data_IF_576078081726
#
_entry.id   IF_576078081726
#
_cell.length_a   1.000
_cell.length_b   1.000
_cell.length_c   1.000
_cell.angle_alpha   90.00
_cell.angle_beta   90.00
_cell.angle_gamma   90.00
#
_symmetry.space_group_name_H-M   'P 1'
#
loop_
_entity.id
_entity.type
_entity.pdbx_description
1 polymer ?
#
# COMPACT_ATOMS: atom_id res chain seq x y z
N UNK A 1 -17.63 -7.06 22.03
CA UNK A 1 -17.05 -7.87 20.83
C UNK A 1 -15.91 -8.85 21.05
N UNK A 2 -15.38 -9.97 20.53
CA UNK A 2 -14.05 -10.20 21.27
C UNK A 2 -13.04 -9.89 19.68
N UNK A 3 -12.20 -9.32 20.43
CA UNK A 3 -11.09 -8.92 18.97
C UNK A 3 -10.44 -10.20 18.27
N UNK A 4 -10.42 -10.08 17.07
CA UNK A 4 -10.23 -10.89 15.81
C UNK A 4 -8.88 -10.43 15.49
N UNK A 5 -7.46 -11.22 16.06
CA UNK A 5 -6.34 -10.97 15.19
C UNK A 5 -6.14 -12.08 14.56
N UNK A 6 -5.11 -12.09 13.43
CA UNK A 6 -4.90 -13.03 12.56
C UNK A 6 -3.27 -12.66 12.42
N UNK A 7 -2.52 -13.98 12.25
CA UNK A 7 -1.08 -14.39 12.36
C UNK A 7 -0.86 -15.27 11.23
N UNK A 8 -0.13 -15.14 10.46
CA UNK A 8 0.09 -16.05 9.30
C UNK A 8 1.37 -15.72 9.18
N UNK A 9 2.05 -16.79 8.89
CA UNK A 9 3.65 -16.87 8.68
C UNK A 9 4.12 -16.74 7.60
N UNK A 10 5.19 -15.61 7.32
CA UNK A 10 5.40 -14.95 6.31
C UNK A 10 6.92 -15.27 5.75
N UNK A 11 7.89 -16.05 5.30
CA UNK A 11 9.20 -16.35 5.29
C UNK A 11 10.33 -15.94 4.67
N UNK A 12 9.95 -14.88 3.69
CA UNK A 12 10.66 -13.92 3.26
C UNK A 12 9.64 -12.62 2.06
N UNK A 13 10.37 -12.02 2.02
CA UNK A 13 9.66 -10.46 0.94
C UNK A 13 9.51 -11.20 -0.40
N UNK A 14 9.66 -12.91 -0.83
CA UNK A 14 9.16 -13.13 -2.10
C UNK A 14 7.67 -13.01 -1.77
N UNK A 15 7.31 -12.26 -3.11
CA UNK A 15 6.05 -11.56 -3.69
C UNK A 15 4.94 -12.44 -4.02
N UNK A 16 5.08 -13.95 -3.81
CA UNK A 16 4.21 -15.19 -3.53
C UNK A 16 3.79 -15.12 -2.38
N UNK A 17 4.89 -15.30 -1.83
CA UNK A 17 4.84 -15.21 0.30
C UNK A 17 4.24 -14.50 0.53
N UNK A 18 4.65 -13.21 0.29
CA UNK A 18 3.57 -11.78 1.04
C UNK A 18 2.32 -12.14 0.54
N UNK A 19 2.00 -12.07 -0.70
CA UNK A 19 0.70 -12.10 -1.11
C UNK A 19 -0.47 -13.23 -0.57
N UNK A 20 0.17 -14.60 -0.37
CA UNK A 20 -0.39 -15.51 0.47
C UNK A 20 -0.77 -14.97 1.60
N UNK A 21 0.31 -14.44 2.14
CA UNK A 21 0.28 -14.60 3.62
C UNK A 21 -0.18 -12.94 4.09
N UNK A 22 -0.70 -12.35 3.15
CA UNK A 22 -1.57 -10.82 2.93
C UNK A 22 -3.11 -11.60 2.75
N UNK A 23 -3.58 -12.56 1.52
CA UNK A 23 -4.59 -12.50 1.50
C UNK A 23 -5.45 -13.74 2.31
N UNK A 24 -4.52 -14.27 3.17
CA UNK A 24 -4.63 -15.55 3.66
C UNK A 24 -5.42 -14.75 5.28
N UNK A 25 -4.49 -13.55 5.55
CA UNK A 25 -4.08 -12.73 6.55
C UNK A 25 -6.11 -12.29 7.06
N UNK A 26 -5.90 -11.64 5.76
CA UNK A 26 -7.64 -10.78 5.40
C UNK A 26 -8.97 -11.81 5.58
N UNK A 27 -8.49 -13.04 4.90
CA UNK A 27 -9.94 -14.20 5.19
C UNK A 27 -9.87 -14.49 6.11
N UNK A 28 -8.94 -14.70 6.76
CA UNK A 28 -9.23 -15.18 8.26
C UNK A 28 -9.88 -13.60 9.14
N UNK A 29 -9.69 -12.11 8.57
CA UNK A 29 -10.58 -11.56 9.81
C UNK A 29 -11.66 -11.03 8.92
N UNK A 30 -12.29 -12.39 7.90
CA UNK A 30 -13.76 -12.31 7.66
C UNK A 30 -13.61 -11.91 5.75
N UNK A 31 -12.63 -11.78 5.19
CA UNK A 31 -12.90 -11.02 3.95
C UNK A 31 -12.81 -9.95 3.35
N UNK A 32 -13.40 -9.62 2.53
CA UNK A 32 -13.46 -7.83 1.74
C UNK A 32 -15.06 -7.93 1.16
N UNK A 33 -15.71 -9.01 0.93
CA UNK A 33 -16.80 -9.28 0.60
C UNK A 33 -18.28 -8.01 1.05
N UNK A 34 -17.89 -7.65 2.21
CA UNK A 34 -19.07 -6.98 3.05
C UNK A 34 -18.24 -6.00 3.19
N UNK A 35 -16.61 -5.51 2.71
CA UNK A 35 -16.32 -3.85 2.77
C UNK A 35 -15.83 -3.04 1.57
N UNK A 36 -15.64 -4.24 0.07
CA UNK A 36 -15.11 -3.85 -1.40
C UNK A 36 -16.62 -4.19 -1.98
N UNK A 37 -16.60 -3.15 -2.88
CA UNK A 37 -17.74 -3.67 -4.01
C UNK A 37 -17.20 -3.31 -5.17
N UNK A 38 -17.57 -3.63 -6.13
CA UNK A 38 -16.86 -2.75 -7.61
C UNK A 38 -17.06 -1.27 -8.01
N UNK A 39 -16.10 -0.97 -8.17
CA UNK A 39 -15.55 0.79 -7.93
C UNK A 39 -15.63 1.10 -6.48
N UNK A 40 -15.65 0.43 -5.48
CA UNK A 40 -14.99 1.54 -4.50
C UNK A 40 -13.41 1.82 -4.27
N UNK A 41 -13.65 2.88 -4.16
CA UNK A 41 -12.61 3.73 -4.54
C UNK A 41 -11.79 3.62 -2.89
N UNK A 42 -10.66 3.39 -3.25
CA UNK A 42 -9.92 2.71 -1.63
C UNK A 42 -8.69 3.64 -1.40
N UNK A 43 -8.32 4.32 -0.67
CA UNK A 43 -6.74 5.11 -0.45
C UNK A 43 -6.47 4.49 0.36
N UNK A 44 -4.84 3.77 -0.14
CA UNK A 44 -3.62 3.06 0.05
C UNK A 44 -3.13 3.56 0.55
N UNK A 45 -2.99 3.82 1.91
CA UNK A 45 -1.82 4.29 2.98
C UNK A 45 -0.62 3.95 3.33
N UNK A 46 0.61 3.85 2.91
CA UNK A 46 1.85 3.14 2.94
C UNK A 46 3.16 3.42 3.97
N UNK A 47 2.84 4.24 5.10
CA UNK A 47 3.29 4.44 5.82
C UNK A 47 5.26 4.80 5.07
N UNK A 48 5.50 6.08 4.78
CA UNK A 48 6.95 6.49 4.00
C UNK A 48 7.21 7.59 4.41
N UNK A 49 8.41 7.27 5.59
CA UNK A 49 8.95 8.03 6.41
C UNK A 49 9.84 9.20 5.62
N UNK A 50 10.65 8.43 4.98
CA UNK A 50 11.62 9.20 3.74
C UNK A 50 12.16 9.01 2.66
N UNK A 51 12.75 8.96 1.74
CA UNK A 51 12.81 8.22 0.49
C UNK A 51 14.23 7.11 1.12
N UNK A 52 14.13 6.00 1.09
CA UNK A 52 14.60 4.75 1.54
C UNK A 52 14.36 3.60 0.56
N UNK A 53 15.60 2.50 0.46
CA UNK A 53 15.38 1.31 -0.26
C UNK A 53 14.53 0.53 0.67
N UNK A 54 13.86 -0.47 0.18
CA UNK A 54 13.60 -1.82 1.34
C UNK A 54 14.68 -2.47 2.06
N UNK A 55 15.98 -2.70 1.85
CA UNK A 55 16.59 -2.90 2.89
C UNK A 55 17.07 -2.35 3.78
N UNK A 56 16.68 -0.89 3.79
CA UNK A 56 17.11 -0.15 4.77
C UNK A 56 15.97 -0.30 5.80
N UNK A 57 14.38 -1.01 5.60
CA UNK A 57 13.47 -1.32 6.83
C UNK A 57 13.15 0.08 7.39
N UNK A 58 13.40 1.26 6.91
CA UNK A 58 12.68 2.61 6.63
C UNK A 58 11.36 2.85 7.07
N UNK A 59 10.80 1.99 5.58
CA UNK A 59 9.07 2.24 4.89
C UNK A 59 8.54 0.68 4.82
N UNK A 60 7.05 1.08 4.55
CA UNK A 60 6.83 -0.11 4.33
C UNK A 60 7.36 -0.95 3.21
N UNK A 61 7.50 -2.50 3.20
CA UNK A 61 8.27 -3.13 1.99
C UNK A 61 7.19 -2.84 0.77
N UNK A 62 7.64 -3.02 -0.55
CA UNK A 62 7.39 -2.72 -1.58
C UNK A 62 6.07 -4.21 -1.80
N UNK A 63 6.34 -5.49 -1.65
CA UNK A 63 5.65 -6.44 -1.99
C UNK A 63 4.39 -6.67 -0.69
N UNK A 64 4.54 -5.90 0.15
CA UNK A 64 3.62 -5.72 1.21
C UNK A 64 2.62 -5.10 0.62
N UNK A 65 2.75 -3.73 0.01
CA UNK A 65 1.75 -2.89 -0.82
C UNK A 65 1.40 -2.92 -1.86
N UNK A 66 2.52 -3.95 -2.64
CA UNK A 66 1.96 -4.91 -4.00
C UNK A 66 0.83 -5.38 -3.54
N UNK A 67 1.20 -6.48 -2.70
CA UNK A 67 -0.37 -7.54 -2.12
C UNK A 67 -0.98 -7.04 -1.73
N UNK A 68 -1.47 -5.81 -0.70
CA UNK A 68 -2.52 -5.82 -0.35
C UNK A 68 -3.52 -4.53 -1.89
N UNK A 69 -2.38 -4.18 -2.63
CA UNK A 69 -2.98 -3.43 -3.36
C UNK A 69 -3.98 -4.03 -4.59
N UNK A 70 -2.69 -5.24 -4.76
CA UNK A 70 -3.76 -6.35 -6.17
C UNK A 70 -4.85 -6.92 -5.64
N UNK A 71 -4.81 -7.15 -3.88
CA UNK A 71 -5.59 -7.91 -3.39
C UNK A 71 -7.21 -7.67 -3.08
N UNK A 72 -6.84 -5.82 -3.09
CA UNK A 72 -7.94 -4.74 -3.12
C UNK A 72 -8.56 -4.44 -4.76
N UNK A 73 -7.76 -4.40 -5.70
CA UNK A 73 -7.68 -4.31 -6.97
C UNK A 73 -8.99 -4.90 -7.49
N UNK A 74 -8.30 -6.88 -6.94
CA UNK A 74 -9.24 -8.06 -7.41
C UNK A 74 -10.77 -7.86 -7.10
N UNK A 75 -10.49 -7.58 -5.94
CA UNK A 75 -12.25 -7.24 -5.33
C UNK A 75 -12.72 -6.26 -5.83
N UNK A 76 -13.04 -5.40 -7.07
CA UNK A 76 -12.71 -4.24 -7.46
C UNK A 76 -12.88 -3.19 -7.11
N UNK A 77 -11.85 -2.69 -6.12
CA UNK A 77 -11.88 -1.76 -5.70
C UNK A 77 -11.25 -0.62 -7.12
N UNK A 78 -11.30 0.16 -6.63
CA UNK A 78 -10.30 1.35 -7.26
C UNK A 78 -9.26 2.34 -6.25
N UNK A 79 -8.34 1.61 -6.58
CA UNK A 79 -6.99 2.10 -5.46
C UNK A 79 -6.09 3.24 -5.64
N UNK A 80 -5.63 4.06 -5.21
CA UNK A 80 -4.87 4.92 -4.98
C UNK A 80 -3.88 5.11 -3.80
N UNK A 81 -2.46 4.81 -4.09
CA UNK A 81 -1.77 4.22 -3.17
C UNK A 81 -1.14 5.95 -2.83
N UNK A 82 -0.96 6.33 -1.84
CA UNK A 82 -0.27 7.41 -1.53
C UNK A 82 0.31 7.54 0.78
N UNK A 83 0.85 9.06 0.32
CA UNK A 83 1.81 9.01 1.21
C UNK A 83 1.81 10.49 1.80
N UNK A 84 2.07 10.92 3.10
CA UNK A 84 2.06 12.43 3.38
C UNK A 84 3.66 11.75 4.50
N UNK A 85 5.05 12.00 3.67
CA UNK A 85 6.19 11.82 4.25
C UNK A 85 6.87 12.87 4.88
N UNK A 86 7.54 12.20 5.97
CA UNK A 86 8.02 13.17 7.50
C UNK A 86 8.46 14.37 7.32
N UNK A 87 8.84 15.26 8.23
CA UNK A 87 9.06 16.57 8.07
C UNK A 87 10.06 17.01 7.20
N UNK A 88 10.99 16.20 6.91
CA UNK A 88 12.24 16.37 6.39
C UNK A 88 12.11 16.50 4.54
N UNK A 89 10.59 15.90 4.67
CA UNK A 89 10.55 15.81 2.95
C UNK A 89 9.59 16.59 2.54
N UNK A 90 9.89 18.41 1.88
CA UNK A 90 8.46 19.06 1.32
C UNK A 90 7.56 18.26 0.49
N UNK A 91 6.29 18.36 0.87
CA UNK A 91 4.81 18.49 0.49
C UNK A 91 4.63 18.48 -0.70
N UNK A 92 5.41 17.73 -2.03
CA UNK A 92 5.44 18.70 -3.38
C UNK A 92 5.63 16.76 -4.24
N UNK A 93 5.00 17.40 -5.48
CA UNK A 93 5.07 16.30 -6.76
C UNK A 93 6.78 16.07 -6.63
N UNK A 94 7.35 16.79 -6.95
CA UNK A 94 8.86 16.35 -7.37
C UNK A 94 9.18 15.26 -6.55
N UNK A 95 9.02 15.69 -4.73
CA UNK A 95 9.27 15.28 -3.84
C UNK A 95 8.67 13.41 -3.33
N UNK A 96 7.41 13.87 -4.00
CA UNK A 96 6.49 12.75 -3.49
C UNK A 96 7.25 11.44 -4.76
N UNK A 97 7.27 12.20 -6.64
CA UNK A 97 8.12 11.13 -6.96
C UNK A 97 8.97 10.91 -6.98
N UNK A 98 10.31 11.07 -6.11
CA UNK A 98 11.73 10.83 -5.46
C UNK A 98 11.34 9.85 -4.38
N UNK A 99 10.56 9.96 -3.56
CA UNK A 99 9.80 8.92 -2.60
C UNK A 99 9.53 7.39 -2.70
N UNK A 100 8.77 7.78 -3.88
CA UNK A 100 7.66 6.56 -4.64
C UNK A 100 9.00 5.47 -5.19
N UNK A 101 9.63 6.39 -6.08
CA UNK A 101 10.64 5.86 -7.14
C UNK A 101 11.45 5.38 -6.28
N UNK A 102 12.25 5.85 -4.73
CA UNK A 102 12.74 5.47 -3.70
C UNK A 102 12.73 4.07 -3.22
N UNK A 103 11.24 4.35 -2.40
CA UNK A 103 10.57 2.84 -2.15
C UNK A 103 9.92 1.70 -2.67
N UNK A 104 10.01 1.81 -4.11
CA UNK A 104 9.89 1.02 -4.80
C UNK A 104 8.27 0.87 -5.34
N UNK A 105 7.82 2.09 -4.91
CA UNK A 105 6.53 2.43 -5.64
C UNK A 105 5.96 2.41 -6.83
N UNK A 106 7.00 2.97 -7.83
CA UNK A 106 6.62 2.86 -8.97
C UNK A 106 6.32 1.65 -9.93
N UNK A 107 7.36 0.81 -9.30
CA UNK A 107 7.12 -0.76 -10.20
C UNK A 107 5.72 -1.40 -9.24
N UNK A 108 5.35 -1.15 -7.65
CA UNK A 108 4.03 -1.72 -7.27
C UNK A 108 2.96 -1.21 -8.00
N UNK A 109 3.04 0.21 -8.62
CA UNK A 109 1.78 0.90 -8.93
C UNK A 109 1.64 0.17 -10.34
N UNK A 110 2.43 0.11 -10.84
CA UNK A 110 2.17 -0.33 -12.64
C UNK A 110 1.90 -1.94 -12.35
N UNK A 111 2.80 -2.71 -11.32
CA UNK A 111 2.37 -4.38 -11.60
C UNK A 111 1.24 -4.84 -10.96
N UNK A 112 0.55 -3.88 -9.57
CA UNK A 112 -0.99 -4.37 -9.31
C UNK A 112 -1.77 -3.71 -10.42
N UNK A 113 -1.54 -2.69 -11.39
CA UNK A 113 -2.45 -1.95 -12.39
C UNK A 113 -3.48 -0.69 -11.31
N UNK A 114 -3.02 0.07 -9.96
CA UNK A 114 -3.16 0.98 -9.26
C UNK A 114 -2.37 2.33 -9.68
N UNK A 115 -2.87 3.46 -9.01
CA UNK A 115 -2.65 4.99 -9.19
C UNK A 115 -1.76 4.80 -8.34
N UNK A 116 -0.54 6.35 -8.07
CA UNK A 116 0.17 6.71 -6.92
C UNK A 116 -0.64 8.27 -6.87
N UNK A 117 -0.67 9.05 -5.64
CA UNK A 117 -1.48 9.85 -5.66
C UNK A 117 -0.32 10.61 -5.51
N UNK A 118 0.04 12.17 -6.94
CA UNK A 118 0.52 13.13 -6.93
C UNK A 118 0.17 14.58 -6.43
N UNK A 119 -1.21 14.41 -5.42
CA UNK A 119 -2.13 15.41 -5.60
C UNK A 119 -1.21 16.34 -3.91
N UNK A 120 -0.72 17.65 -4.11
CA UNK A 120 -0.39 18.52 -2.95
C UNK A 120 -0.82 19.10 -3.03
N UNK A 121 -2.22 19.72 -3.59
CA UNK A 121 -3.41 21.02 -3.62
C UNK A 121 -3.80 20.63 -1.92
N UNK A 122 -3.89 22.28 -1.61
CA UNK A 122 -4.47 22.47 -0.18
C UNK A 122 -5.65 23.25 -0.30
N UNK A 123 -6.89 22.40 0.44
CA UNK A 123 -8.38 23.77 0.06
C UNK A 123 -8.39 23.48 2.14
N UNK A 124 -8.56 25.15 2.39
CA UNK A 124 -8.72 25.89 3.09
C UNK A 124 -10.24 25.38 3.74
N UNK A 125 -10.82 25.18 4.84
CA UNK A 125 -12.10 24.92 5.37
C UNK A 125 -12.66 26.22 5.49
#
# INVERSE_FOLDING_TARGET
MKDIVSLVRCTNYERKNVLHAVEESIKNLGGLDGIIRKDTRVFLKVNLLRASKPEEAVTTHPEVVYALAKTLKDHGASVVIGDSPGAGTPYRENALKRVYGKCGLLDVAADAGVSLNYDTGVKSI
#
